data_IF_007612415459
#
_entry.id   IF_007612415459
#
_cell.length_a   1.000
_cell.length_b   1.000
_cell.length_c   1.000
_cell.angle_alpha   90.00
_cell.angle_beta   90.00
_cell.angle_gamma   90.00
#
_symmetry.space_group_name_H-M   'P 1'
#
loop_
_entity.id
_entity.type
_entity.pdbx_description
1 polymer ?
#
# COMPACT_ATOMS: atom_id res chain seq x y z
N UNK A 1 -8.00 16.83 -19.01
CA UNK A 1 -7.17 15.51 -19.07
C UNK A 1 -7.35 15.08 -17.24
N UNK A 2 -8.11 14.13 -16.96
CA UNK A 2 -8.12 13.69 -15.77
C UNK A 2 -7.07 12.61 -15.09
N UNK A 3 -5.86 13.30 -14.39
CA UNK A 3 -4.82 12.77 -14.60
C UNK A 3 -5.14 12.25 -12.75
N UNK A 4 -5.72 10.90 -13.08
CA UNK A 4 -6.30 10.19 -11.55
C UNK A 4 -4.49 10.03 -10.89
N UNK A 5 -4.20 11.23 -10.17
CA UNK A 5 -2.69 11.36 -9.58
C UNK A 5 -3.02 9.98 -8.19
N UNK A 6 -2.20 8.73 -8.95
CA UNK A 6 -2.11 7.84 -7.33
C UNK A 6 -0.69 7.93 -7.30
N UNK A 7 -0.73 8.41 -5.54
CA UNK A 7 0.60 8.35 -4.89
C UNK A 7 0.76 6.66 -4.45
N UNK A 8 2.26 6.53 -3.60
CA UNK A 8 2.30 5.29 -3.15
C UNK A 8 2.32 5.12 -1.31
N UNK A 9 1.33 4.12 -0.83
CA UNK A 9 1.14 4.12 0.59
C UNK A 9 2.11 4.81 1.53
N UNK A 10 1.51 5.55 2.34
CA UNK A 10 3.07 6.12 3.26
C UNK A 10 4.04 4.71 4.20
N UNK A 11 2.85 3.25 4.00
CA UNK A 11 3.25 2.56 4.81
C UNK A 11 4.69 1.91 4.08
N UNK A 12 5.82 1.99 4.31
CA UNK A 12 7.14 1.87 3.78
C UNK A 12 7.01 0.29 3.17
N UNK A 13 6.86 -0.58 4.21
CA UNK A 13 7.31 -2.08 3.42
C UNK A 13 5.37 -2.30 2.66
N UNK A 14 4.30 -1.64 2.25
CA UNK A 14 3.19 -1.22 1.51
C UNK A 14 3.50 -0.80 0.00
N UNK A 15 3.31 -1.68 -1.05
CA UNK A 15 3.37 -1.55 -2.29
C UNK A 15 1.74 -0.68 -3.04
N UNK A 16 1.21 -0.19 -2.35
CA UNK A 16 -0.49 0.09 -2.45
C UNK A 16 -0.20 1.62 -3.03
N UNK A 17 -1.25 1.88 -4.34
CA UNK A 17 -1.41 3.15 -4.85
C UNK A 17 -2.50 3.49 -4.22
N UNK A 18 -2.19 4.82 -3.93
CA UNK A 18 -3.38 5.32 -3.18
C UNK A 18 -3.74 6.85 -4.06
N UNK A 19 -5.16 7.16 -4.38
CA UNK A 19 -5.43 8.42 -4.60
C UNK A 19 -4.73 9.52 -4.06
N UNK A 20 -4.34 10.22 -5.05
CA UNK A 20 -3.59 12.01 -4.31
C UNK A 20 -4.50 12.58 -2.98
N UNK A 21 -4.63 12.63 -1.78
CA UNK A 21 -4.97 12.90 -0.76
C UNK A 21 -5.14 11.88 0.04
N UNK A 22 -5.03 10.77 -0.44
CA UNK A 22 -4.65 9.48 0.44
C UNK A 22 -3.81 9.25 0.99
N UNK A 23 -3.37 8.95 2.24
CA UNK A 23 -2.18 8.73 2.52
C UNK A 23 -1.91 7.23 2.83
N UNK A 24 -2.55 6.77 3.20
CA UNK A 24 -2.93 5.09 3.50
C UNK A 24 -4.04 4.30 2.85
N UNK A 25 -3.71 2.97 2.43
CA UNK A 25 -4.46 2.21 1.70
C UNK A 25 -5.50 1.94 2.26
N UNK A 26 -5.47 1.14 3.54
CA UNK A 26 -5.86 0.90 4.66
C UNK A 26 -5.53 1.52 6.18
N UNK A 27 -6.73 1.54 7.37
CA UNK A 27 -6.12 1.66 8.64
C UNK A 27 -5.68 1.05 9.09
N UNK A 28 -4.96 -0.08 8.80
CA UNK A 28 -3.98 -1.17 8.94
C UNK A 28 -2.57 -0.28 8.37
N UNK A 29 -2.72 -0.32 7.52
CA UNK A 29 -1.44 0.57 7.22
C UNK A 29 -1.31 1.81 7.74
N UNK A 30 -1.87 2.71 8.62
CA UNK A 30 -2.27 3.83 9.10
C UNK A 30 -0.99 3.38 10.40
N UNK A 31 -2.16 2.89 11.54
CA UNK A 31 -2.09 2.39 12.50
C UNK A 31 -0.56 1.45 12.80
N UNK A 32 -0.26 0.61 11.71
CA UNK A 32 1.29 -0.07 11.48
C UNK A 32 2.23 0.62 11.19
N UNK A 33 2.28 1.91 10.40
CA UNK A 33 2.82 3.00 9.81
C UNK A 33 4.40 3.49 10.94
N UNK A 34 4.01 3.40 12.10
CA UNK A 34 4.99 3.36 12.59
C UNK A 34 5.53 2.63 13.46
N UNK A 35 5.10 1.30 12.92
CA UNK A 35 5.72 -0.09 13.25
C UNK A 35 7.02 -0.25 12.34
N UNK A 36 8.26 0.02 12.09
CA UNK A 36 9.47 -0.25 11.81
C UNK A 36 9.79 -1.55 11.42
N UNK A 37 9.58 -2.31 10.50
CA UNK A 37 9.93 -3.72 10.75
C UNK A 37 8.60 -5.34 10.38
N UNK A 38 7.35 -4.70 10.56
CA UNK A 38 6.00 -5.15 10.40
C UNK A 38 6.05 -5.99 8.93
N UNK A 39 6.24 -6.99 8.36
CA UNK A 39 4.87 -7.03 7.09
C UNK A 39 3.70 -6.49 6.90
N UNK A 40 3.65 -5.73 5.41
CA UNK A 40 2.34 -4.65 5.33
C UNK A 40 1.74 -5.98 5.00
N UNK A 41 -0.02 -6.28 6.25
CA UNK A 41 -0.99 -7.31 5.64
C UNK A 41 -2.03 -6.84 5.44
N UNK A 42 -2.21 -4.97 4.57
CA UNK A 42 -3.32 -4.74 4.37
C UNK A 42 -4.40 -5.32 3.93
N UNK A 43 -4.28 -6.57 3.26
CA UNK A 43 -5.37 -7.43 2.69
C UNK A 43 -5.25 -7.15 1.35
N UNK A 44 -4.88 -5.66 0.58
CA UNK A 44 -5.25 -5.25 -1.02
C UNK A 44 -4.28 -6.32 -1.80
N UNK A 45 -5.18 -7.10 -2.76
CA UNK A 45 -4.51 -7.57 -3.66
C UNK A 45 -3.65 -7.09 -4.67
N UNK A 46 -2.17 -7.25 -4.32
CA UNK A 46 -0.70 -6.90 -4.50
C UNK A 46 0.18 -6.93 -3.72
N UNK A 47 -0.71 -6.38 -2.17
CA UNK A 47 -0.06 -5.73 -1.13
C UNK A 47 0.58 -6.11 -0.71
N UNK A 48 1.16 -8.06 -0.85
CA UNK A 48 2.20 -8.61 0.02
C UNK A 48 2.62 -9.81 -0.91
N UNK A 49 2.48 -9.54 -1.87
CA UNK A 49 3.21 -10.46 -3.29
C UNK A 49 4.22 -9.98 -3.71
N UNK A 50 5.39 -10.90 -4.35
CA UNK A 50 6.24 -10.48 -5.45
C UNK A 50 4.83 -11.58 -6.37
N UNK A 51 5.03 -9.97 -7.31
CA UNK A 51 3.66 -10.79 -8.47
C UNK A 51 4.59 -11.99 -8.98
N UNK A 52 4.46 -13.28 -8.59
CA UNK A 52 4.11 -14.22 -9.77
C UNK A 52 3.59 -15.16 -8.91
N UNK A 53 2.00 -15.88 -9.33
CA UNK A 53 1.65 -16.85 -9.59
C UNK A 53 1.42 -16.98 -10.96
N UNK A 54 2.42 -16.91 -11.89
CA UNK A 54 2.35 -17.64 -13.08
C UNK A 54 3.51 -18.15 -13.70
N UNK A 55 3.76 -19.21 -13.79
CA UNK A 55 4.23 -20.84 -14.53
C UNK A 55 4.60 -21.88 -13.59
#
# INVERSE_FOLDING_TARGET
MQIEQHQKCAHAPCTCQVPIGTEYCSDHCREHASKVGDSCACGHRGCSKPADSAV
#
